data_IF_682061523357
#
_entry.id   IF_682061523357
#
_cell.length_a   1.000
_cell.length_b   1.000
_cell.length_c   1.000
_cell.angle_alpha   90.00
_cell.angle_beta   90.00
_cell.angle_gamma   90.00
#
_symmetry.space_group_name_H-M   'P 1'
#
loop_
_entity.id
_entity.type
_entity.pdbx_description
1 polymer ?
#
# COMPACT_ATOMS: atom_id res chain seq x y z
N UNK A 1 -4.20 13.32 0.32
CA UNK A 1 -4.21 12.01 0.84
C UNK A 1 -2.79 11.81 1.52
N UNK A 2 -3.20 11.71 2.93
CA UNK A 2 -1.55 11.55 3.76
C UNK A 2 -1.74 10.28 4.46
N UNK A 3 -0.91 9.77 5.07
CA UNK A 3 -0.22 8.48 5.79
C UNK A 3 -1.53 7.90 6.89
N UNK A 4 -1.87 9.10 7.41
CA UNK A 4 -2.62 8.44 8.71
C UNK A 4 -3.82 8.51 7.79
N UNK A 5 -4.28 8.38 6.66
CA UNK A 5 -5.46 8.12 6.06
C UNK A 5 -5.57 6.27 5.87
N UNK A 6 -4.61 5.68 6.07
CA UNK A 6 -4.12 4.47 6.24
C UNK A 6 -4.03 4.01 7.41
N UNK A 7 -3.91 4.72 8.40
CA UNK A 7 -3.40 3.63 9.74
C UNK A 7 -4.40 2.85 10.23
N UNK A 8 -5.86 2.70 9.76
CA UNK A 8 -6.86 1.71 9.63
C UNK A 8 -6.74 0.48 9.14
N UNK A 9 -5.54 0.20 8.97
CA UNK A 9 -4.88 -0.77 8.02
C UNK A 9 -3.84 -1.81 8.73
N UNK A 10 -3.47 -0.87 9.98
CA UNK A 10 -2.61 -1.58 10.92
C UNK A 10 -3.02 -3.06 11.00
N UNK A 11 -2.12 -3.77 11.70
CA UNK A 11 -3.10 -5.19 12.36
C UNK A 11 -3.57 -5.59 11.19
N UNK A 12 -3.90 -5.88 10.41
CA UNK A 12 -4.82 -6.42 9.61
C UNK A 12 -4.34 -7.78 8.57
N UNK A 13 -5.07 -8.48 8.62
CA UNK A 13 -4.51 -9.97 7.72
C UNK A 13 -4.27 -9.54 5.80
N UNK A 14 -3.25 -10.13 4.95
CA UNK A 14 -3.46 -9.73 3.71
C UNK A 14 -4.84 -10.67 3.16
N UNK A 15 -5.89 -10.73 3.78
CA UNK A 15 -6.97 -11.23 3.26
C UNK A 15 -7.91 -9.87 3.11
N UNK A 16 -7.98 -8.96 4.85
CA UNK A 16 -8.52 -8.33 5.42
C UNK A 16 -8.19 -7.02 3.80
N UNK A 17 -7.02 -6.66 3.87
CA UNK A 17 -6.42 -5.91 2.91
C UNK A 17 -6.81 -6.42 1.30
N UNK A 18 -6.61 -6.98 0.80
CA UNK A 18 -7.57 -7.36 -0.29
C UNK A 18 -8.81 -7.57 -0.84
N UNK A 19 -9.55 -7.96 0.78
CA UNK A 19 -11.23 -7.56 0.21
C UNK A 19 -11.24 -6.16 0.48
N UNK A 20 -10.56 -4.59 1.08
CA UNK A 20 -10.34 -3.56 1.55
C UNK A 20 -9.54 -2.83 -0.24
N UNK A 21 -8.64 -3.57 -0.70
CA UNK A 21 -7.84 -2.65 -1.68
C UNK A 21 -7.81 -3.45 -3.00
N UNK A 22 -8.07 -4.50 -2.56
CA UNK A 22 -8.09 -5.22 -3.88
C UNK A 22 -6.78 -6.00 -4.64
N UNK A 23 -6.28 -6.66 -5.18
CA UNK A 23 -5.10 -8.05 -5.36
C UNK A 23 -3.83 -6.92 -5.49
N UNK A 24 -4.18 -5.20 -5.54
CA UNK A 24 -2.89 -4.69 -5.96
C UNK A 24 -2.01 -5.00 -6.78
N UNK A 25 -0.86 -4.52 -7.22
CA UNK A 25 0.71 -4.68 -7.71
C UNK A 25 1.28 -6.22 -6.91
N UNK A 26 0.83 -7.16 -6.68
CA UNK A 26 1.54 -7.90 -5.32
C UNK A 26 1.93 -8.83 -6.27
N UNK A 27 2.88 -9.69 -6.13
CA UNK A 27 3.09 -11.24 -5.91
C UNK A 27 3.07 -11.39 -4.48
N UNK A 28 1.88 -11.99 -3.72
CA UNK A 28 1.10 -12.76 -2.81
C UNK A 28 2.71 -13.12 -1.78
N UNK A 29 3.83 -13.96 -2.13
CA UNK A 29 5.09 -13.85 -1.63
C UNK A 29 5.67 -12.82 -0.73
N UNK A 30 5.83 -11.51 -1.21
CA UNK A 30 6.69 -10.37 -0.93
C UNK A 30 5.69 -9.96 0.79
N UNK A 31 6.60 -9.65 1.37
CA UNK A 31 6.16 -9.01 2.51
C UNK A 31 6.08 -7.60 2.46
N UNK A 32 5.99 -7.19 1.13
CA UNK A 32 5.84 -5.46 0.79
C UNK A 32 4.99 -5.74 -0.42
N UNK A 33 3.35 -5.10 -0.06
CA UNK A 33 2.75 -4.81 -1.09
C UNK A 33 2.54 -3.51 -1.44
N UNK A 34 2.50 -2.99 -2.28
CA UNK A 34 2.41 -1.54 -2.81
C UNK A 34 0.74 -1.15 -3.82
N UNK A 35 0.19 -0.09 -3.99
CA UNK A 35 -0.73 0.07 -4.02
C UNK A 35 -0.61 1.48 -4.91
N UNK A 36 -1.12 1.78 -6.02
CA UNK A 36 -1.07 3.37 -6.76
C UNK A 36 -2.50 3.73 -6.13
N UNK A 37 -2.32 4.43 -5.01
CA UNK A 37 -3.58 5.39 -4.67
C UNK A 37 -3.88 6.35 -5.49
N UNK A 38 -3.22 7.12 -6.50
CA UNK A 38 -3.88 8.56 -6.47
C UNK A 38 -2.31 8.77 -7.86
N UNK A 39 -2.69 10.08 -8.27
CA UNK A 39 -1.87 11.16 -8.95
C UNK A 39 -2.17 11.72 -8.49
N UNK A 40 -0.48 13.48 -8.92
CA UNK A 40 0.01 14.21 -8.36
C UNK A 40 -0.55 15.40 -9.82
N UNK A 41 -0.79 16.31 -9.40
CA UNK A 41 -0.84 17.05 -10.53
C UNK A 41 0.12 17.42 -11.68
N UNK A 42 1.39 17.09 -11.33
CA UNK A 42 2.42 17.35 -11.95
C UNK A 42 2.51 15.48 -12.38
N UNK A 43 2.06 14.74 -12.34
CA UNK A 43 1.70 13.12 -13.06
C UNK A 43 2.56 12.17 -12.00
N UNK A 44 3.20 12.74 -11.20
CA UNK A 44 3.55 12.04 -9.71
C UNK A 44 2.68 10.90 -9.32
N UNK A 45 2.98 9.34 -9.56
CA UNK A 45 2.04 8.51 -8.73
C UNK A 45 2.40 8.39 -7.41
N UNK A 46 0.88 8.36 -6.59
CA UNK A 46 1.25 8.32 -5.36
C UNK A 46 0.52 6.99 -4.75
N UNK A 47 2.18 6.54 -4.01
CA UNK A 47 1.91 4.73 -3.90
C UNK A 47 2.19 4.42 -2.69
N UNK A 48 0.99 3.75 -1.99
CA UNK A 48 1.04 3.04 -1.02
C UNK A 48 1.66 1.79 -0.31
N UNK A 49 2.65 1.80 0.52
CA UNK A 49 3.37 0.53 0.54
C UNK A 49 2.95 0.24 1.85
N UNK A 50 2.92 -1.25 2.17
CA UNK A 50 1.85 -2.08 2.96
C UNK A 50 3.28 -2.99 3.74
N UNK A 51 3.97 -3.32 4.64
CA UNK A 51 4.54 -4.17 5.14
C UNK A 51 3.64 -5.12 5.89
N UNK A 52 4.46 -6.64 6.18
CA UNK A 52 3.57 -7.68 6.29
C UNK A 52 4.51 -8.13 7.53
N UNK A 53 4.53 -8.38 8.61
CA UNK A 53 5.18 -9.27 9.45
C UNK A 53 4.23 -10.23 10.31
N UNK A 54 4.69 -11.16 10.03
CA UNK A 54 3.64 -12.68 11.11
C UNK A 54 2.66 -12.51 9.97
N UNK A 55 2.10 -12.26 8.89
CA UNK A 55 0.99 -12.24 8.42
C UNK A 55 -0.25 -10.90 8.67
N UNK A 56 0.20 -10.27 9.35
CA UNK A 56 -0.49 -8.80 9.81
C UNK A 56 0.49 -7.78 9.28
N UNK A 57 -0.24 -6.33 8.78
CA UNK A 57 0.29 -4.83 8.59
C UNK A 57 0.94 -4.49 9.77
N UNK A 58 2.31 -4.65 9.18
CA UNK A 58 3.40 -4.02 10.68
C UNK A 58 3.71 -2.38 10.23
N UNK A 59 3.81 -1.90 8.78
CA UNK A 59 3.97 -0.64 8.79
C UNK A 59 3.27 -0.24 7.56
N UNK A 60 3.01 0.88 6.97
CA UNK A 60 1.88 1.59 5.97
C UNK A 60 2.85 2.72 5.40
N UNK A 61 3.25 3.20 4.37
CA UNK A 61 3.99 4.64 4.26
C UNK A 61 3.50 4.79 2.51
N UNK A 62 3.54 6.16 2.71
CA UNK A 62 3.01 7.18 1.43
C UNK A 62 4.10 7.84 1.09
N UNK A 63 4.64 7.35 -0.43
CA UNK A 63 5.33 8.03 -0.89
C UNK A 63 4.78 8.82 -2.26
N UNK A 64 5.17 8.88 -3.35
CA UNK A 64 5.43 9.79 -4.67
C UNK A 64 6.81 9.77 -5.68
N UNK A 65 6.03 8.76 -6.48
CA UNK A 65 7.41 8.57 -7.19
C UNK A 65 7.24 9.11 -9.22
N UNK A 66 7.60 9.59 -9.99
CA UNK A 66 7.42 9.68 -11.21
C UNK A 66 7.88 7.88 -11.87
N UNK A 67 8.58 7.03 -11.34
CA UNK A 67 8.68 5.88 -11.88
C UNK A 67 7.34 4.91 -12.25
N UNK A 68 7.71 4.78 -13.37
CA UNK A 68 6.93 3.53 -14.23
C UNK A 68 7.10 2.20 -13.70
N UNK A 69 7.13 1.73 -12.64
CA UNK A 69 6.86 0.28 -12.12
C UNK A 69 6.92 -0.39 -13.77
#
# INVERSE_FOLDING_TARGET
MKKEDFNHLMGKTRHEITEELGDGFNFFTNDTWTYQVGNTWIGRKIILSIDFKEGKVAAVDLYKTFNRS
#
